data_IF_900147483656
#
_entry.id   IF_900147483656
#
_cell.length_a   1.000
_cell.length_b   1.000
_cell.length_c   1.000
_cell.angle_alpha   90.00
_cell.angle_beta   90.00
_cell.angle_gamma   90.00
#
_symmetry.space_group_name_H-M   'P 1'
#
loop_
_entity.id
_entity.type
_entity.pdbx_description
1 polymer ?
#
# COMPACT_ATOMS: atom_id res chain seq x y z
N UNK A 1 -16.56 -10.06 9.70
CA UNK A 1 -17.84 -10.21 9.06
C UNK A 1 -18.34 -9.65 7.62
N UNK A 2 -17.93 -8.76 6.73
CA UNK A 2 -17.97 -8.73 5.38
C UNK A 2 -18.51 -9.57 4.54
N UNK A 3 -17.49 -10.57 5.17
CA UNK A 3 -17.39 -11.98 3.79
C UNK A 3 -18.56 -12.95 4.47
N UNK A 4 -18.91 -13.17 5.62
CA UNK A 4 -19.94 -13.87 6.25
C UNK A 4 -21.40 -13.18 5.75
N UNK A 5 -21.65 -11.62 5.86
CA UNK A 5 -23.04 -11.30 5.27
C UNK A 5 -23.06 -11.29 3.53
N UNK A 6 -22.05 -11.67 3.07
CA UNK A 6 -21.71 -12.22 1.90
C UNK A 6 -21.97 -13.08 1.31
N UNK A 7 -21.97 -14.26 2.29
CA UNK A 7 -22.35 -16.12 2.27
C UNK A 7 -23.94 -16.07 2.83
N UNK A 8 -24.02 -15.39 3.87
CA UNK A 8 -25.29 -16.02 4.91
C UNK A 8 -25.97 -14.57 4.44
N UNK A 9 -25.84 -13.23 4.31
CA UNK A 9 -26.55 -12.25 4.61
C UNK A 9 -26.33 -11.63 5.85
N UNK A 10 -27.03 -10.50 6.00
CA UNK A 10 -26.92 -9.46 7.41
C UNK A 10 -27.22 -10.40 8.81
N UNK A 11 -28.51 -11.28 8.22
CA UNK A 11 -29.14 -12.18 9.35
C UNK A 11 -28.49 -13.14 9.94
N UNK A 12 -27.16 -13.74 8.90
CA UNK A 12 -26.59 -14.32 9.36
C UNK A 12 -25.30 -14.35 9.92
N UNK A 13 -24.83 -13.00 9.59
CA UNK A 13 -23.82 -12.41 10.21
C UNK A 13 -24.50 -12.03 11.47
N UNK A 14 -25.66 -11.54 12.02
CA UNK A 14 -26.27 -11.29 13.47
C UNK A 14 -26.17 -12.26 13.87
N UNK A 15 -26.69 -13.58 13.53
CA UNK A 15 -26.65 -14.90 13.93
C UNK A 15 -25.37 -15.45 14.70
N UNK A 16 -24.30 -15.33 13.99
CA UNK A 16 -23.15 -15.54 13.99
C UNK A 16 -22.66 -14.09 15.43
N UNK A 17 -22.66 -13.65 15.64
CA UNK A 17 -22.30 -12.34 16.34
C UNK A 17 -23.09 -12.79 17.93
N UNK A 18 -24.11 -13.49 17.98
CA UNK A 18 -25.37 -13.67 19.26
C UNK A 18 -24.68 -14.60 19.36
N UNK A 19 -24.04 -15.96 18.50
CA UNK A 19 -23.36 -17.07 18.86
C UNK A 19 -22.01 -17.07 19.55
N UNK A 20 -21.41 -16.39 19.08
CA UNK A 20 -20.06 -15.84 19.69
C UNK A 20 -20.47 -14.83 20.99
N UNK A 21 -21.10 -14.06 21.68
CA UNK A 21 -21.68 -13.33 22.71
C UNK A 21 -22.16 -14.45 23.89
N UNK A 22 -23.14 -15.07 22.91
CA UNK A 22 -23.02 -16.30 23.94
C UNK A 22 -22.30 -17.58 24.32
N UNK A 23 -21.20 -17.42 23.56
CA UNK A 23 -20.36 -18.59 23.89
C UNK A 23 -19.41 -17.84 25.19
N UNK A 24 -18.77 -16.51 24.40
CA UNK A 24 -18.12 -15.81 25.70
C UNK A 24 -18.53 -15.55 26.93
N UNK A 25 -20.08 -15.11 26.65
CA UNK A 25 -20.96 -15.05 28.10
C UNK A 25 -21.19 -16.41 29.05
N UNK A 26 -20.82 -17.38 28.56
CA UNK A 26 -20.89 -18.72 29.21
C UNK A 26 -19.31 -18.59 30.02
N UNK A 27 -18.21 -18.68 29.11
CA UNK A 27 -16.89 -18.74 29.34
C UNK A 27 -16.55 -17.30 30.17
N UNK A 28 -17.03 -16.35 30.52
CA UNK A 28 -16.15 -15.06 30.99
C UNK A 28 -17.26 -14.34 32.16
N UNK A 29 -18.39 -14.70 31.73
CA UNK A 29 -19.16 -14.35 33.03
C UNK A 29 -19.91 -12.56 32.48
N UNK A 30 -19.88 -12.14 33.28
CA UNK A 30 -19.88 -10.12 33.65
C UNK A 30 -18.62 -9.81 33.08
N UNK A 31 -17.44 -10.45 32.97
CA UNK A 31 -16.40 -9.92 32.65
C UNK A 31 -16.35 -9.31 31.07
N UNK A 32 -17.17 -10.11 30.00
CA UNK A 32 -17.35 -9.43 28.90
C UNK A 32 -18.24 -8.51 28.40
N UNK A 33 -17.70 -7.86 27.46
CA UNK A 33 -18.63 -6.57 27.20
C UNK A 33 -18.29 -6.28 25.31
N UNK A 34 -19.29 -6.51 24.36
CA UNK A 34 -19.47 -5.57 23.26
C UNK A 34 -19.42 -4.34 22.96
N UNK A 35 -18.20 -4.08 22.52
CA UNK A 35 -17.36 -2.53 22.26
C UNK A 35 -18.20 -2.16 20.96
N UNK A 36 -18.05 -2.84 20.03
CA UNK A 36 -18.38 -1.94 18.66
C UNK A 36 -18.99 -3.51 18.21
N UNK A 37 -19.51 -2.83 17.05
CA UNK A 37 -20.41 -4.27 16.06
C UNK A 37 -19.89 -5.88 16.01
N UNK A 38 -18.28 -5.55 15.83
CA UNK A 38 -17.86 -7.04 15.98
C UNK A 38 -17.02 -7.21 16.80
N UNK A 39 -16.46 -6.53 17.61
CA UNK A 39 -15.48 -6.57 18.40
C UNK A 39 -15.69 -6.55 20.33
N UNK A 40 -15.52 -7.80 20.66
CA UNK A 40 -15.41 -7.94 22.19
C UNK A 40 -14.67 -7.80 22.96
N UNK A 41 -14.84 -7.56 24.67
CA UNK A 41 -13.17 -6.74 25.50
C UNK A 41 -13.79 -7.63 26.66
N UNK A 42 -12.58 -8.66 26.85
CA UNK A 42 -12.88 -9.63 28.26
C UNK A 42 -11.80 -8.46 29.14
N UNK A 43 -12.11 -8.14 30.50
CA UNK A 43 -11.80 -7.64 31.36
C UNK A 43 -10.89 -8.61 32.85
N UNK A 44 -10.01 -8.84 33.34
CA UNK A 44 -9.46 -9.41 33.72
C UNK A 44 -8.32 -8.42 34.97
N UNK A 45 -8.65 -8.92 36.24
CA UNK A 45 -8.43 -8.09 37.47
C UNK A 45 -6.76 -8.47 38.03
N UNK A 46 -6.03 -9.83 37.42
CA UNK A 46 -5.05 -10.38 37.91
C UNK A 46 -4.29 -10.81 36.41
N UNK A 47 -3.17 -11.26 36.33
CA UNK A 47 -2.46 -12.00 35.13
C UNK A 47 -2.93 -13.74 35.47
N UNK A 48 -3.11 -13.77 36.39
CA UNK A 48 -3.69 -15.94 36.33
C UNK A 48 -5.03 -15.79 35.87
N UNK A 49 -6.00 -14.69 36.36
CA UNK A 49 -7.12 -14.49 35.53
C UNK A 49 -7.04 -14.37 34.30
N UNK A 50 -5.86 -13.36 33.91
CA UNK A 50 -5.69 -12.94 32.43
C UNK A 50 -5.24 -14.40 31.28
N UNK A 51 -4.26 -15.09 31.88
CA UNK A 51 -3.79 -16.36 31.64
C UNK A 51 -4.60 -17.14 31.53
N UNK A 52 -5.49 -17.33 32.23
CA UNK A 52 -6.91 -18.75 32.22
C UNK A 52 -7.94 -17.94 31.35
N UNK A 53 -8.38 -16.76 30.79
CA UNK A 53 -9.29 -16.42 29.68
C UNK A 53 -8.53 -16.74 28.50
N UNK A 54 -7.29 -16.09 28.48
CA UNK A 54 -6.60 -16.16 27.41
C UNK A 54 -6.21 -17.54 26.63
N UNK A 55 -5.96 -18.26 27.37
CA UNK A 55 -5.69 -19.84 26.92
C UNK A 55 -7.12 -20.43 27.02
N UNK A 56 -8.18 -20.17 27.45
CA UNK A 56 -9.44 -20.68 27.15
C UNK A 56 -10.10 -19.99 25.50
N UNK A 57 -9.75 -18.70 25.53
CA UNK A 57 -10.12 -17.97 24.34
C UNK A 57 -9.37 -18.84 23.15
N UNK A 58 -8.21 -19.06 23.12
CA UNK A 58 -7.44 -19.60 22.71
C UNK A 58 -8.02 -21.07 21.74
N UNK A 59 -8.88 -21.69 22.52
CA UNK A 59 -9.20 -23.17 22.51
C UNK A 59 -10.24 -23.09 22.02
N UNK A 60 -11.35 -21.59 22.77
CA UNK A 60 -13.09 -21.94 21.96
C UNK A 60 -12.69 -21.62 20.52
N UNK A 61 -11.79 -20.29 20.28
CA UNK A 61 -11.62 -20.19 18.32
C UNK A 61 -10.53 -20.84 17.96
N UNK A 62 -10.00 -22.35 18.57
CA UNK A 62 -9.14 -22.57 17.41
C UNK A 62 -9.27 -22.65 16.02
N UNK A 63 -8.26 -22.89 15.29
CA UNK A 63 -8.37 -22.40 13.54
C UNK A 63 -9.33 -23.14 12.52
N UNK A 64 -10.22 -24.07 13.17
CA UNK A 64 -11.32 -24.73 12.43
C UNK A 64 -12.40 -24.35 13.19
N UNK A 65 -13.09 -23.26 13.99
CA UNK A 65 -13.82 -23.25 14.65
C UNK A 65 -15.14 -22.35 13.75
N UNK A 66 -16.14 -23.54 13.56
CA UNK A 66 -17.29 -23.61 12.70
C UNK A 66 -18.16 -23.33 13.36
N UNK A 67 -19.36 -22.24 12.82
CA UNK A 67 -20.65 -22.45 13.47
C UNK A 67 -21.27 -22.24 12.78
N UNK A 68 -22.71 -22.83 13.34
CA UNK A 68 -24.17 -23.13 11.77
C UNK A 68 -25.14 -22.20 11.97
N UNK A 69 -24.80 -21.28 10.79
CA UNK A 69 -25.94 -20.74 10.32
C UNK A 69 -26.99 -21.07 9.37
N UNK A 70 -28.36 -21.07 9.58
CA UNK A 70 -29.44 -21.19 8.60
C UNK A 70 -28.69 -23.25 7.77
N UNK A 71 -28.75 -23.84 8.48
CA UNK A 71 -27.73 -25.34 7.74
C UNK A 71 -26.69 -24.85 7.19
N UNK A 72 -25.25 -23.85 7.41
CA UNK A 72 -24.42 -23.46 6.70
C UNK A 72 -23.55 -23.58 7.84
N UNK A 73 -22.79 -24.48 7.76
CA UNK A 73 -21.10 -24.50 8.65
C UNK A 73 -20.69 -23.62 8.38
N UNK A 74 -20.29 -22.56 8.93
CA UNK A 74 -19.60 -21.07 8.50
C UNK A 74 -18.08 -21.14 9.54
N UNK A 75 -16.88 -21.03 8.52
CA UNK A 75 -15.79 -20.60 9.11
C UNK A 75 -15.86 -19.44 9.86
N UNK A 76 -15.22 -19.13 11.27
CA UNK A 76 -15.38 -17.66 11.11
C UNK A 76 -13.58 -17.51 12.16
N UNK A 77 -13.14 -16.97 11.54
CA UNK A 77 -11.42 -16.52 11.51
C UNK A 77 -12.02 -15.54 12.81
N UNK A 78 -11.11 -15.54 13.93
CA UNK A 78 -11.03 -14.34 15.47
C UNK A 78 -9.82 -13.87 15.42
N UNK A 79 -9.33 -12.57 15.34
CA UNK A 79 -8.34 -12.13 16.49
C UNK A 79 -8.67 -12.23 17.45
N UNK A 80 -7.50 -13.13 18.40
CA UNK A 80 -7.66 -12.96 19.97
C UNK A 80 -6.49 -11.83 20.10
N UNK A 81 -6.33 -10.35 20.63
CA UNK A 81 -5.23 -9.46 21.09
C UNK A 81 -5.58 -9.73 22.94
N UNK A 82 -3.90 -9.66 23.45
CA UNK A 82 -4.05 -9.56 25.11
C UNK A 82 -2.95 -8.90 25.15
N UNK A 83 -3.85 -7.83 26.43
CA UNK A 83 -2.46 -7.02 26.80
C UNK A 83 -2.46 -7.16 28.21
N UNK A 84 -1.31 -7.76 28.87
CA UNK A 84 -0.90 -7.82 30.01
C UNK A 84 -0.55 -6.48 30.75
N UNK A 85 0.39 -5.41 30.27
CA UNK A 85 0.89 -4.35 30.65
C UNK A 85 -0.11 -2.99 30.23
N UNK A 86 -1.37 -3.08 30.52
CA UNK A 86 -2.47 -1.80 30.32
C UNK A 86 -2.46 -1.10 31.21
N UNK A 87 -1.83 -1.09 32.27
CA UNK A 87 -1.39 -0.03 33.73
C UNK A 87 -0.49 0.57 33.12
N UNK A 88 0.32 0.64 31.78
CA UNK A 88 1.24 1.33 31.17
C UNK A 88 1.06 2.22 30.61
N UNK A 89 -0.86 2.39 30.11
CA UNK A 89 -1.54 2.80 29.35
C UNK A 89 -1.94 3.87 30.44
N UNK A 90 -2.04 5.12 30.75
CA UNK A 90 -2.28 5.77 31.59
C UNK A 90 -4.12 6.07 31.62
N UNK A 91 -4.53 6.38 30.24
CA UNK A 91 -5.79 6.23 30.07
C UNK A 91 -6.45 5.30 29.09
N UNK A 92 -7.63 5.18 29.69
CA UNK A 92 -8.68 3.91 28.98
C UNK A 92 -8.82 3.90 27.49
N UNK A 93 -8.67 5.22 26.95
CA UNK A 93 -8.54 5.58 25.22
C UNK A 93 -7.58 4.76 25.27
N UNK A 94 -6.27 5.19 25.20
CA UNK A 94 -5.36 4.21 24.55
C UNK A 94 -4.81 2.74 25.02
N UNK A 95 -5.67 2.08 25.72
CA UNK A 95 -5.74 0.89 25.60
C UNK A 95 -6.26 0.08 24.45
N UNK A 96 -7.55 0.77 24.14
CA UNK A 96 -8.58 0.55 22.96
C UNK A 96 -7.38 0.35 21.53
N UNK A 97 -6.65 1.61 21.67
CA UNK A 97 -6.32 2.07 20.74
C UNK A 97 -4.80 1.09 20.21
N UNK A 98 -4.09 0.94 21.61
CA UNK A 98 -3.02 -0.09 21.81
C UNK A 98 -3.87 -1.64 20.97
N UNK A 99 -5.09 -2.12 21.42
CA UNK A 99 -5.46 -3.46 20.93
C UNK A 99 -6.14 -3.69 19.21
N UNK A 100 -6.36 -1.65 18.82
CA UNK A 100 -6.44 -1.56 17.44
C UNK A 100 -5.21 -1.79 16.70
N UNK A 101 -4.04 -1.02 17.29
CA UNK A 101 -2.60 -1.85 16.30
C UNK A 101 -2.10 -3.23 17.25
N UNK A 102 -2.73 -3.70 17.88
CA UNK A 102 -2.44 -5.19 17.69
C UNK A 102 -2.85 -5.77 17.02
N UNK A 103 -4.34 -5.79 16.91
CA UNK A 103 -4.97 -6.05 15.22
C UNK A 103 -4.47 -5.82 13.96
N UNK A 104 -4.27 -4.67 13.61
CA UNK A 104 -3.56 -4.13 12.74
C UNK A 104 -2.01 -5.34 12.22
N UNK A 105 -1.32 -5.64 13.04
CA UNK A 105 -0.08 -6.54 13.13
C UNK A 105 -0.26 -7.39 12.90
N UNK A 106 -1.68 -8.32 12.89
CA UNK A 106 -2.45 -9.35 12.39
C UNK A 106 -2.39 -9.96 11.08
N UNK A 107 -1.69 -11.00 10.26
CA UNK A 107 -2.41 -11.15 8.92
C UNK A 107 -3.48 -11.76 8.81
N UNK A 108 -3.87 -10.64 7.83
CA UNK A 108 -5.19 -11.12 7.33
C UNK A 108 -5.40 -12.48 6.30
N UNK A 109 -5.34 -13.07 7.45
CA UNK A 109 -4.84 -15.28 6.41
C UNK A 109 -5.79 -15.53 6.22
N UNK A 110 -7.62 -14.75 7.01
CA UNK A 110 -8.70 -15.46 7.02
C UNK A 110 -8.60 -16.71 8.16
N UNK A 111 -7.58 -17.01 8.96
CA UNK A 111 -7.46 -17.72 9.71
C UNK A 111 -7.57 -17.31 11.45
N UNK A 112 -7.71 -17.79 12.52
CA UNK A 112 -7.76 -17.14 13.57
C UNK A 112 -6.63 -17.34 13.98
N UNK A 113 -6.18 -16.00 14.73
CA UNK A 113 -4.55 -15.29 15.24
C UNK A 113 -4.88 -14.34 15.99
N UNK A 114 -3.82 -14.97 17.07
CA UNK A 114 -3.40 -14.56 18.15
C UNK A 114 -2.22 -13.86 18.43
N UNK A 115 -2.15 -12.74 18.85
CA UNK A 115 -1.19 -11.68 19.29
C UNK A 115 -1.89 -11.38 21.11
N UNK A 116 -0.29 -11.38 21.54
CA UNK A 116 -0.20 -10.71 22.70
C UNK A 116 1.26 -9.36 23.30
N UNK A 117 0.61 -8.58 23.75
CA UNK A 117 1.86 -7.38 24.04
C UNK A 117 3.17 -7.89 24.74
N UNK A 118 3.85 -7.41 23.97
CA UNK A 118 5.28 -7.56 24.46
C UNK A 118 5.84 -6.09 24.76
N UNK A 119 7.55 -5.93 25.01
CA UNK A 119 8.01 -4.86 24.60
C UNK A 119 8.20 -4.20 22.94
N UNK A 120 8.44 -5.29 22.46
CA UNK A 120 8.45 -4.50 20.90
C UNK A 120 7.18 -4.05 20.52
N UNK A 121 6.20 -5.02 20.55
CA UNK A 121 4.49 -3.91 19.89
C UNK A 121 4.53 -2.94 20.98
N UNK A 122 4.45 -3.15 21.97
CA UNK A 122 4.47 -1.62 23.25
C UNK A 122 5.38 -0.59 22.08
N UNK A 123 6.65 -0.42 22.08
CA UNK A 123 7.24 0.31 21.74
C UNK A 123 7.05 0.66 20.07
N UNK A 124 6.21 -0.18 19.18
CA UNK A 124 6.07 -0.34 18.35
C UNK A 124 4.92 0.96 18.41
N UNK A 125 3.82 0.34 19.30
CA UNK A 125 2.78 1.49 19.64
C UNK A 125 3.02 2.85 19.96
N UNK A 126 3.43 3.37 20.83
CA UNK A 126 4.26 4.22 21.33
C UNK A 126 4.83 5.18 20.31
N UNK A 127 5.52 4.17 19.20
CA UNK A 127 6.52 5.11 18.06
C UNK A 127 5.06 5.48 17.02
N UNK A 128 4.42 4.50 16.95
CA UNK A 128 2.92 5.22 15.86
C UNK A 128 2.05 6.91 16.58
N UNK A 129 2.09 6.75 17.97
CA UNK A 129 1.63 7.38 18.71
C UNK A 129 2.50 8.53 18.41
N UNK A 130 3.29 8.58 18.34
CA UNK A 130 4.19 9.79 18.27
C UNK A 130 4.32 10.27 16.49
N UNK A 131 3.96 9.85 15.78
CA UNK A 131 4.38 9.97 14.53
C UNK A 131 2.89 10.43 13.90
N UNK A 132 1.99 9.94 14.93
CA UNK A 132 0.88 10.33 14.38
C UNK A 132 0.52 11.51 15.14
N UNK A 133 0.75 12.25 16.42
CA UNK A 133 0.97 13.58 16.86
C UNK A 133 2.20 14.27 16.19
N UNK A 134 3.03 13.83 15.17
CA UNK A 134 3.63 14.80 14.50
C UNK A 134 2.97 15.15 13.33
N UNK A 135 2.40 13.99 12.45
CA UNK A 135 1.43 14.87 11.22
C UNK A 135 0.57 15.98 11.09
N UNK A 136 -0.20 16.17 12.15
CA UNK A 136 -0.39 17.57 12.50
C UNK A 136 -0.01 18.54 11.96
N UNK A 137 1.13 18.51 12.48
CA UNK A 137 2.37 19.62 12.52
C UNK A 137 3.11 19.37 11.35
N UNK A 138 3.43 17.98 10.81
CA UNK A 138 4.25 18.51 9.31
C UNK A 138 3.37 18.67 8.05
N UNK A 139 2.23 19.00 8.69
CA UNK A 139 1.07 19.41 7.17
C UNK A 139 0.89 20.57 7.38
N UNK A 140 0.72 21.17 8.55
CA UNK A 140 0.59 22.32 8.87
C UNK A 140 1.97 23.35 8.53
N UNK A 141 3.24 22.86 8.99
CA UNK A 141 4.44 23.53 8.61
C UNK A 141 5.54 23.02 7.21
N UNK A 142 4.26 22.10 6.11
CA UNK A 142 4.92 21.98 5.33
C UNK A 142 5.90 21.24 5.17
N UNK A 143 6.19 20.38 6.30
CA UNK A 143 7.27 19.26 6.10
C UNK A 143 7.65 18.13 5.64
N UNK A 144 6.66 17.85 4.59
CA UNK A 144 7.14 16.83 3.87
C UNK A 144 7.65 16.67 2.13
N UNK A 145 8.79 15.81 2.12
CA UNK A 145 9.12 15.90 1.33
C UNK A 145 9.42 14.88 -0.01
N UNK A 146 9.50 15.59 -1.10
CA UNK A 146 9.29 14.56 -2.79
C UNK A 146 10.68 13.92 -3.25
N UNK A 147 10.82 12.47 -3.14
CA UNK A 147 11.79 12.22 -3.52
C UNK A 147 11.45 11.27 -4.77
N UNK A 148 12.36 11.23 -5.63
CA UNK A 148 12.02 10.60 -6.85
C UNK A 148 12.74 9.16 -7.76
N UNK A 149 11.95 7.89 -7.89
CA UNK A 149 12.83 6.95 -8.03
C UNK A 149 13.08 6.86 -9.33
N UNK A 150 13.94 6.35 -10.26
CA UNK A 150 14.47 6.61 -11.39
C UNK A 150 13.75 5.29 -11.88
N UNK A 151 12.97 5.17 -13.06
CA UNK A 151 12.88 3.71 -13.66
C UNK A 151 13.41 3.62 -15.26
N UNK A 152 14.29 2.62 -15.11
CA UNK A 152 14.87 2.29 -15.86
C UNK A 152 13.86 1.54 -17.34
N UNK A 153 14.18 1.78 -18.60
CA UNK A 153 13.80 0.76 -19.73
C UNK A 153 14.96 0.13 -20.53
N UNK A 154 14.45 -0.98 -20.38
CA UNK A 154 15.46 -2.18 -20.50
C UNK A 154 15.68 -1.91 -22.50
N UNK A 155 14.82 -1.42 -23.33
CA UNK A 155 14.70 -1.12 -24.66
C UNK A 155 15.56 0.07 -24.87
N UNK A 156 15.57 1.15 -24.30
CA UNK A 156 15.98 2.28 -24.51
C UNK A 156 17.37 2.54 -23.72
N UNK A 157 17.44 1.95 -22.66
CA UNK A 157 18.72 1.98 -21.81
C UNK A 157 19.26 3.00 -20.64
N UNK A 158 18.20 3.68 -20.65
CA UNK A 158 18.19 4.64 -19.83
C UNK A 158 16.91 4.96 -19.05
N UNK A 159 16.78 5.75 -17.98
CA UNK A 159 15.62 6.24 -17.50
C UNK A 159 14.91 7.28 -18.07
N UNK A 160 13.52 6.89 -18.19
CA UNK A 160 12.11 7.27 -19.23
C UNK A 160 11.24 7.53 -18.02
N UNK A 161 11.32 7.25 -16.96
CA UNK A 161 10.19 7.68 -16.06
C UNK A 161 11.03 8.14 -14.35
N UNK A 162 10.10 8.39 -13.92
CA UNK A 162 10.58 8.57 -12.26
C UNK A 162 9.08 8.18 -11.13
N UNK A 163 8.81 7.76 -10.34
CA UNK A 163 8.11 8.00 -9.68
C UNK A 163 8.60 8.40 -8.06
N UNK A 164 7.51 9.36 -7.80
CA UNK A 164 7.54 10.77 -6.70
C UNK A 164 6.50 9.82 -5.36
N UNK A 165 7.81 9.86 -4.66
CA UNK A 165 7.76 9.31 -3.09
C UNK A 165 7.80 10.34 -2.01
N UNK A 166 6.63 9.69 -1.02
CA UNK A 166 6.60 10.97 -0.15
C UNK A 166 7.51 10.20 1.23
N UNK A 167 8.85 11.53 1.36
CA UNK A 167 9.36 11.44 2.70
C UNK A 167 8.91 12.41 3.90
N UNK A 168 9.02 11.97 4.63
CA UNK A 168 9.05 12.78 6.31
C UNK A 168 10.39 12.23 7.26
N UNK A 169 10.47 13.50 7.65
CA UNK A 169 11.65 13.71 8.48
C UNK A 169 11.58 14.22 10.10
N UNK A 170 11.73 13.54 10.97
CA UNK A 170 11.39 14.05 12.20
C UNK A 170 12.91 14.06 12.82
N UNK A 171 12.80 15.44 14.00
CA UNK A 171 14.28 15.73 14.62
C UNK A 171 15.07 14.69 15.34
N UNK A 172 13.73 13.73 16.05
CA UNK A 172 14.12 12.62 16.98
C UNK A 172 14.10 11.33 16.34
N UNK A 173 13.38 11.26 15.64
CA UNK A 173 12.67 9.72 15.43
C UNK A 173 13.50 9.16 14.42
N UNK A 174 14.01 10.49 13.60
CA UNK A 174 15.10 10.29 11.82
C UNK A 174 13.95 10.27 10.95
N UNK A 175 13.81 9.81 10.04
CA UNK A 175 13.09 9.33 8.81
C UNK A 175 12.02 8.25 9.19
N UNK A 176 10.65 8.83 8.85
CA UNK A 176 9.63 8.26 8.79
C UNK A 176 9.75 7.33 8.08
N UNK A 177 9.35 5.82 7.95
CA UNK A 177 8.56 4.91 6.74
C UNK A 177 7.57 5.36 6.31
N UNK A 178 7.24 5.83 4.87
CA UNK A 178 5.87 5.82 4.06
C UNK A 178 5.22 5.13 4.85
N UNK A 179 5.44 3.65 4.63
CA UNK A 179 4.11 2.81 5.16
C UNK A 179 3.56 3.05 6.77
N UNK A 180 4.35 3.61 7.72
CA UNK A 180 3.80 4.14 8.57
C UNK A 180 2.92 5.48 8.88
N UNK A 181 3.61 6.39 8.23
CA UNK A 181 2.55 7.83 7.95
C UNK A 181 1.36 7.49 7.25
N UNK A 182 1.69 6.81 6.04
CA UNK A 182 0.52 6.71 5.04
C UNK A 182 -0.78 5.81 5.83
N UNK A 183 -0.33 5.01 6.27
CA UNK A 183 -1.46 4.30 7.39
C UNK A 183 -1.96 4.99 8.21
N UNK A 184 -1.69 5.93 8.79
CA UNK A 184 -1.84 6.90 10.14
C UNK A 184 -2.63 7.90 9.57
N UNK A 185 -1.75 8.70 8.48
CA UNK A 185 -2.93 9.48 7.51
C UNK A 185 -4.18 9.54 7.01
N UNK A 186 -3.85 7.84 6.62
CA UNK A 186 -5.57 7.34 6.01
C UNK A 186 -6.24 7.23 7.14
N UNK A 187 -5.91 6.83 7.85
CA UNK A 187 -6.68 6.21 9.23
C UNK A 187 -7.24 7.56 9.51
N UNK A 188 -6.36 8.48 10.29
CA UNK A 188 -7.21 9.75 10.66
C UNK A 188 -7.69 11.45 9.65
N UNK A 189 -7.94 10.21 8.17
CA UNK A 189 -8.26 11.50 7.17
C UNK A 189 -7.45 12.39 6.94
N UNK A 190 -6.49 12.00 6.99
CA UNK A 190 -4.91 13.65 6.72
C UNK A 190 -4.55 12.97 5.41
N UNK A 191 -4.34 12.01 4.90
CA UNK A 191 -4.05 11.52 3.50
C UNK A 191 -4.02 12.26 2.51
N UNK A 192 -5.77 13.33 1.84
CA UNK A 192 -5.85 13.57 1.05
C UNK A 192 -4.69 14.94 1.30
N UNK A 193 -4.47 15.86 2.80
CA UNK A 193 -3.76 17.35 2.44
C UNK A 193 -2.46 16.89 2.08
N UNK A 194 -2.14 15.29 2.58
CA UNK A 194 -0.46 15.16 2.16
C UNK A 194 -0.40 14.76 0.55
N UNK A 195 -1.30 14.35 -0.17
CA UNK A 195 -1.36 14.13 -1.35
C UNK A 195 -1.39 15.30 -2.30
N UNK A 196 -2.08 16.12 -1.77
CA UNK A 196 -2.20 17.68 -2.54
C UNK A 196 -0.98 18.51 -1.92
N UNK A 197 -0.33 18.09 -0.76
CA UNK A 197 0.73 18.85 -0.66
C UNK A 197 2.09 18.65 -1.79
N UNK A 198 2.00 17.35 -1.78
CA UNK A 198 2.87 16.30 -2.83
C UNK A 198 2.75 16.68 -3.73
N UNK A 199 1.86 16.92 -4.47
CA UNK A 199 1.12 16.93 -5.94
C UNK A 199 1.76 18.64 -6.32
N UNK A 200 0.95 19.27 -5.43
CA UNK A 200 1.61 20.58 -5.84
C UNK A 200 3.19 20.92 -6.23
N UNK A 201 4.21 20.17 -5.06
CA UNK A 201 5.32 20.06 -5.21
C UNK A 201 6.08 19.65 -6.19
N UNK A 202 5.10 18.53 -6.61
CA UNK A 202 5.62 18.08 -8.65
C UNK A 202 5.23 18.20 -9.24
N UNK A 203 4.13 19.10 -9.37
CA UNK A 203 3.40 20.37 -10.21
C UNK A 203 4.98 21.56 -10.52
N UNK A 204 4.98 22.05 -9.25
CA UNK A 204 6.37 23.15 -9.26
C UNK A 204 7.83 22.86 -10.15
N UNK A 205 7.95 21.17 -9.75
CA UNK A 205 9.45 20.60 -10.02
C UNK A 205 9.10 20.43 -11.12
N UNK A 206 7.81 20.31 -12.01
CA UNK A 206 7.81 19.77 -13.24
C UNK A 206 7.78 21.48 -14.14
N UNK A 207 7.33 22.20 -13.36
CA UNK A 207 7.40 23.51 -14.34
C UNK A 207 8.58 24.33 -14.18
N UNK A 208 9.64 24.27 -12.73
CA UNK A 208 10.85 25.06 -13.11
C UNK A 208 11.86 23.74 -14.26
N UNK A 209 11.74 22.37 -14.22
CA UNK A 209 12.27 21.42 -15.12
C UNK A 209 11.92 21.35 -16.32
N UNK A 210 11.37 22.17 -17.10
CA UNK A 210 10.49 21.46 -18.48
C UNK A 210 11.26 20.92 -19.26
N UNK A 211 12.88 21.21 -19.19
CA UNK A 211 13.88 20.37 -20.05
C UNK A 211 14.00 18.92 -19.98
N UNK A 212 13.83 18.31 -18.81
CA UNK A 212 14.12 17.16 -18.17
C UNK A 212 12.74 16.15 -18.91
N UNK A 213 11.40 16.87 -18.94
CA UNK A 213 10.24 16.42 -19.77
C UNK A 213 10.74 15.69 -21.09
N UNK A 214 11.41 16.74 -21.81
CA UNK A 214 12.03 16.23 -22.98
C UNK A 214 12.62 14.69 -22.82
N UNK A 215 12.83 13.92 -21.81
CA UNK A 215 13.75 12.94 -21.49
C UNK A 215 12.95 11.84 -21.05
N UNK A 216 12.08 12.13 -20.28
CA UNK A 216 10.99 11.65 -19.31
C UNK A 216 9.77 11.56 -20.00
N UNK A 217 9.24 10.05 -19.75
CA UNK A 217 7.70 9.96 -20.64
C UNK A 217 6.75 10.98 -19.56
N UNK A 218 6.90 10.60 -17.75
CA UNK A 218 6.05 10.25 -17.14
C UNK A 218 6.60 11.02 -15.56
N UNK A 219 5.78 11.57 -14.69
CA UNK A 219 5.99 11.44 -13.48
C UNK A 219 5.17 10.40 -12.70
N UNK A 220 5.15 9.51 -12.10
CA UNK A 220 4.52 8.57 -11.35
C UNK A 220 3.99 9.26 -9.84
N UNK A 221 2.45 8.92 -9.42
CA UNK A 221 2.47 9.54 -8.34
C UNK A 221 0.93 8.41 -7.85
N UNK A 222 1.25 8.17 -6.80
CA UNK A 222 0.71 7.30 -6.14
C UNK A 222 -1.05 7.94 -5.57
N UNK A 223 -2.12 7.38 -5.70
CA UNK A 223 -3.25 8.11 -5.10
C UNK A 223 -4.17 6.64 -4.12
N UNK A 224 -3.83 7.07 -3.29
CA UNK A 224 -5.02 6.47 -1.54
C UNK A 224 -6.63 5.93 -2.37
N UNK A 225 -6.93 4.98 -1.75
CA UNK A 225 -8.06 5.30 -1.56
C UNK A 225 -9.07 6.00 -1.55
N UNK A 226 -8.79 6.80 -0.28
CA UNK A 226 -9.47 8.20 0.51
C UNK A 226 -9.16 9.19 -0.69
N UNK A 227 -8.26 9.52 -1.93
CA UNK A 227 -8.12 10.17 -2.73
C UNK A 227 -9.20 9.96 -3.91
N UNK A 228 -9.33 8.78 -4.35
CA UNK A 228 -10.17 8.00 -4.96
C UNK A 228 -11.88 8.41 -4.92
N UNK A 229 -12.05 8.30 -3.74
CA UNK A 229 -13.37 8.64 -2.88
C UNK A 229 -14.12 9.78 -3.04
N UNK A 230 -12.85 11.06 -3.56
CA UNK A 230 -13.20 12.54 -3.61
C UNK A 230 -14.09 12.70 -4.76
N UNK A 231 -15.33 13.06 -4.79
CA UNK A 231 -16.44 13.48 -5.69
C UNK A 231 -15.69 14.01 -6.66
N UNK A 232 -14.57 15.14 -6.50
CA UNK A 232 -14.14 16.18 -7.41
C UNK A 232 -12.69 15.67 -7.58
N UNK A 233 -12.27 14.48 -7.20
CA UNK A 233 -10.64 14.07 -7.56
C UNK A 233 -10.48 13.98 -8.73
N UNK A 234 -10.82 14.04 -10.21
CA UNK A 234 -10.21 13.96 -11.29
C UNK A 234 -10.27 15.69 -11.50
N UNK A 235 -11.08 16.27 -11.16
CA UNK A 235 -11.14 17.80 -11.66
C UNK A 235 -10.23 18.54 -11.02
N UNK A 236 -10.27 18.21 -9.67
CA UNK A 236 -8.69 18.70 -8.76
C UNK A 236 -7.99 18.26 -9.31
N UNK A 237 -7.10 17.42 -9.53
CA UNK A 237 -5.79 17.09 -9.71
C UNK A 237 -5.33 18.05 -11.35
N UNK A 238 -6.47 17.97 -12.07
CA UNK A 238 -6.46 18.23 -13.72
C UNK A 238 -6.64 19.68 -13.17
N UNK A 239 -7.60 20.72 -12.90
CA UNK A 239 -7.43 22.18 -12.61
C UNK A 239 -5.77 22.42 -11.71
N UNK A 240 -5.57 21.99 -10.90
CA UNK A 240 -3.80 21.69 -10.39
C UNK A 240 -3.01 22.07 -11.32
N UNK A 241 -2.68 21.15 -12.41
CA UNK A 241 -2.16 20.92 -13.39
C UNK A 241 -1.97 22.05 -14.00
N UNK A 242 -3.06 22.45 -14.60
CA UNK A 242 -4.04 23.76 -15.60
C UNK A 242 -3.06 25.03 -14.69
N UNK A 243 -3.24 25.23 -13.27
CA UNK A 243 -2.82 26.05 -12.67
C UNK A 243 -1.39 26.35 -12.96
N UNK A 244 -0.32 25.45 -12.57
CA UNK A 244 1.09 25.09 -12.95
C UNK A 244 1.24 25.11 -14.69
N UNK A 245 0.48 24.81 -15.11
CA UNK A 245 0.74 25.10 -16.84
C UNK A 245 1.48 23.70 -17.25
N UNK A 246 1.31 22.14 -16.45
CA UNK A 246 1.54 21.11 -16.40
C UNK A 246 0.98 20.47 -17.61
N UNK A 247 1.99 19.68 -18.81
CA UNK A 247 1.10 18.98 -19.52
C UNK A 247 0.63 17.47 -18.79
N UNK A 248 -0.55 17.54 -19.08
CA UNK A 248 -1.40 16.10 -18.12
C UNK A 248 -0.51 14.86 -18.47
N UNK A 249 -0.27 14.53 -19.98
CA UNK A 249 0.32 13.29 -20.07
C UNK A 249 2.09 13.50 -19.48
N UNK A 250 2.15 14.23 -18.67
CA UNK A 250 3.40 13.99 -18.00
C UNK A 250 3.20 13.64 -16.58
N UNK A 251 1.85 13.66 -16.40
CA UNK A 251 1.53 12.59 -14.58
C UNK A 251 0.57 11.24 -15.35
N UNK A 252 1.69 10.37 -14.55
CA UNK A 252 0.34 9.00 -14.57
C UNK A 252 0.17 8.49 -13.05
N UNK A 253 -0.85 8.64 -12.46
CA UNK A 253 -1.54 8.27 -11.23
C UNK A 253 -1.14 6.76 -11.27
N UNK A 254 -0.95 6.12 -10.01
CA UNK A 254 -0.70 4.88 -9.63
C UNK A 254 -1.75 4.18 -8.65
N UNK A 255 -2.31 3.70 -9.04
CA UNK A 255 -3.97 2.92 -8.24
C UNK A 255 -3.26 1.61 -7.77
N UNK A 256 -2.91 1.01 -6.55
CA UNK A 256 -2.37 -0.43 -5.96
C UNK A 256 -3.96 -1.31 -6.60
N UNK A 257 -3.51 -2.56 -6.54
CA UNK A 257 -4.55 -3.74 -6.71
C UNK A 257 -5.84 -3.63 -5.91
N UNK A 258 -5.24 -3.17 -4.52
CA UNK A 258 -6.24 -3.45 -3.58
C UNK A 258 -7.34 -2.51 -3.99
N UNK A 259 -7.23 -1.03 -4.02
CA UNK A 259 -8.28 -0.39 -4.45
C UNK A 259 -8.71 -0.63 -5.49
N UNK A 260 -8.06 -0.87 -6.87
CA UNK A 260 -8.58 -1.32 -7.94
C UNK A 260 -9.73 -2.54 -7.68
N UNK A 261 -10.19 -3.14 -6.85
CA UNK A 261 -10.71 -4.51 -6.39
C UNK A 261 -11.94 -4.29 -6.18
N UNK A 262 -11.97 -3.00 -4.92
CA UNK A 262 -13.24 -2.69 -4.59
C UNK A 262 -13.75 -1.38 -5.49
N UNK A 263 -13.69 -1.99 -6.44
CA UNK A 263 -14.26 -1.02 -7.90
C UNK A 263 -15.73 -0.80 -7.46
N UNK A 264 -15.80 0.50 -7.62
CA UNK A 264 -17.12 1.37 -7.60
C UNK A 264 -17.68 2.26 -8.60
N UNK A 265 -18.95 2.71 -8.81
CA UNK A 265 -19.32 3.74 -9.93
C UNK A 265 -18.36 4.68 -9.66
N UNK A 266 -18.02 5.33 -8.40
CA UNK A 266 -17.50 6.17 -8.36
C UNK A 266 -15.67 6.34 -8.62
N UNK A 267 -14.98 5.56 -8.16
CA UNK A 267 -13.94 5.29 -9.15
C UNK A 267 -14.12 5.24 -10.67
N UNK A 268 -14.94 4.26 -11.07
CA UNK A 268 -15.54 4.49 -12.52
C UNK A 268 -15.32 5.89 -13.47
N UNK A 269 -16.03 6.96 -12.40
CA UNK A 269 -15.87 8.20 -12.77
C UNK A 269 -14.97 8.89 -12.45
N UNK A 270 -13.83 9.08 -11.44
CA UNK A 270 -12.78 9.63 -11.24
C UNK A 270 -11.34 8.99 -12.71
N UNK A 271 -11.45 7.85 -13.08
CA UNK A 271 -10.98 6.75 -14.03
C UNK A 271 -11.16 7.86 -15.28
N UNK A 272 -12.15 7.58 -15.59
CA UNK A 272 -12.63 7.74 -17.16
C UNK A 272 -12.60 9.74 -17.26
N UNK A 273 -13.11 10.34 -15.88
CA UNK A 273 -12.13 12.23 -15.93
C UNK A 273 -10.82 12.31 -16.17
N UNK A 274 -9.59 11.16 -15.24
CA UNK A 274 -8.39 11.35 -15.79
C UNK A 274 -7.93 11.22 -17.07
N UNK A 275 -8.71 9.91 -17.59
CA UNK A 275 -8.38 9.49 -18.80
C UNK A 275 -8.75 10.14 -20.02
N UNK A 276 -10.25 10.58 -19.24
CA UNK A 276 -10.26 12.02 -20.66
C UNK A 276 -9.67 13.45 -21.03
N UNK A 277 -8.82 13.73 -19.98
CA UNK A 277 -7.64 14.62 -19.67
C UNK A 277 -6.49 14.27 -20.57
N UNK A 278 -6.52 13.03 -20.84
CA UNK A 278 -5.32 12.26 -21.68
C UNK A 278 -4.37 11.88 -20.43
N UNK A 279 -4.43 11.68 -19.01
CA UNK A 279 -3.56 11.32 -17.84
C UNK A 279 -3.87 10.03 -17.90
N UNK A 280 -2.61 8.89 -17.96
CA UNK A 280 -2.53 7.74 -17.82
C UNK A 280 -2.13 7.25 -16.34
N UNK A 281 -3.07 5.63 -16.32
CA UNK A 281 -3.02 5.17 -15.02
C UNK A 281 -2.38 3.77 -15.03
N UNK A 282 -1.08 3.66 -14.08
CA UNK A 282 -0.67 2.60 -13.75
C UNK A 282 -1.55 1.83 -12.71
N UNK A 283 -2.06 -0.17 -12.90
CA UNK A 283 -1.68 -0.38 -11.69
C UNK A 283 -0.63 -1.19 -10.99
N UNK A 284 -0.72 -0.46 -9.66
CA UNK A 284 0.46 -0.76 -8.70
C UNK A 284 0.37 -1.57 -8.09
N UNK A 285 1.55 -2.75 -7.17
CA UNK A 285 1.39 -4.16 -6.41
C UNK A 285 1.08 -5.32 -6.82
N UNK A 286 1.00 -5.37 -8.04
CA UNK A 286 0.30 -6.46 -8.57
C UNK A 286 1.01 -7.69 -8.26
N UNK A 287 0.06 -8.87 -7.65
CA UNK A 287 0.83 -9.88 -6.99
C UNK A 287 1.08 -9.69 -5.69
N UNK A 288 0.71 -8.49 -4.66
CA UNK A 288 1.28 -8.53 -3.62
C UNK A 288 -0.06 -9.19 -2.81
N UNK A 289 -1.26 -9.33 -3.32
CA UNK A 289 -2.13 -9.48 -2.69
C UNK A 289 -3.11 -10.65 -3.36
N UNK A 290 -4.69 -10.66 -3.50
CA UNK A 290 -5.51 -11.50 -4.48
C UNK A 290 -5.33 -11.08 -5.55
N UNK A 291 -4.98 -11.30 -6.63
CA UNK A 291 -4.60 -10.59 -7.81
C UNK A 291 -6.20 -11.43 -8.30
N UNK A 292 -6.56 -10.23 -9.10
CA UNK A 292 -7.98 -10.34 -9.95
C UNK A 292 -7.79 -9.92 -11.13
N UNK A 293 -7.59 -10.70 -12.33
CA UNK A 293 -7.27 -10.20 -13.75
C UNK A 293 -8.52 -9.88 -14.18
N UNK A 294 -9.75 -9.51 -13.62
CA UNK A 294 -11.17 -8.72 -13.75
C UNK A 294 -11.09 -7.86 -13.66
N UNK A 295 -10.30 -6.83 -12.86
CA UNK A 295 -10.30 -5.81 -11.87
C UNK A 295 -9.02 -5.11 -13.67
N UNK A 296 -8.30 -5.91 -13.81
CA UNK A 296 -6.98 -5.16 -14.69
C UNK A 296 -7.88 -5.06 -16.09
N UNK A 297 -8.80 -6.09 -16.54
CA UNK A 297 -9.53 -5.99 -17.90
C UNK A 297 -10.52 -4.66 -18.07
N UNK A 298 -10.93 -4.12 -16.32
CA UNK A 298 -12.04 -3.06 -15.94
C UNK A 298 -11.58 -1.81 -16.04
N UNK A 299 -10.44 -1.73 -16.32
CA UNK A 299 -10.00 -0.23 -15.83
C UNK A 299 -8.71 -0.13 -17.12
N UNK A 300 -9.16 1.63 -17.41
CA UNK A 300 -7.90 1.30 -18.67
C UNK A 300 -6.64 1.77 -18.48
N UNK A 301 -5.90 0.82 -17.25
CA UNK A 301 -4.36 0.52 -17.06
C UNK A 301 -3.55 1.09 -18.70
N UNK A 302 -2.32 1.54 -18.44
CA UNK A 302 -1.29 1.44 -19.62
C UNK A 302 -0.58 0.69 -19.07
N UNK A 303 -0.11 0.83 -17.60
CA UNK A 303 0.51 0.01 -16.81
C UNK A 303 0.44 -0.66 -16.01
N UNK A 304 1.42 -1.84 -15.79
CA UNK A 304 1.16 -2.40 -14.51
C UNK A 304 2.64 -2.96 -13.78
N UNK A 305 2.66 -2.66 -12.93
CA UNK A 305 4.08 -2.38 -11.86
C UNK A 305 3.84 -4.02 -10.54
N UNK A 306 4.76 -5.03 -11.60
CA UNK A 306 5.12 -6.16 -10.90
C UNK A 306 5.77 -6.51 -9.61
N UNK A 307 5.07 -6.37 -8.27
CA UNK A 307 5.20 -6.52 -6.87
C UNK A 307 6.40 -7.31 -6.59
N UNK A 308 7.59 -6.80 -6.30
CA UNK A 308 8.46 -7.16 -5.47
C UNK A 308 9.04 -8.63 -4.86
N UNK A 309 7.76 -9.12 -4.71
CA UNK A 309 7.22 -10.82 -3.92
C UNK A 309 7.10 -11.82 -4.97
N UNK A 310 6.77 -10.96 -5.95
CA UNK A 310 7.13 -11.98 -7.50
C UNK A 310 8.39 -11.82 -8.21
N UNK A 311 9.41 -11.65 -7.50
CA UNK A 311 10.83 -11.53 -8.06
C UNK A 311 11.82 -12.84 -6.73
N UNK A 312 10.60 -12.73 -6.10
CA UNK A 312 11.67 -13.89 -4.65
C UNK A 312 11.98 -15.12 -4.85
N UNK A 313 13.27 -15.13 -5.46
CA UNK A 313 13.68 -16.74 -5.89
C UNK A 313 13.67 -16.84 -7.08
N UNK A 314 13.47 -16.26 -8.15
CA UNK A 314 13.38 -16.31 -9.56
C UNK A 314 14.39 -17.21 -10.26
N UNK A 315 15.59 -16.71 -9.61
CA UNK A 315 16.99 -16.86 -10.27
C UNK A 315 16.96 -18.59 -9.71
N UNK A 316 16.62 -18.88 -8.62
CA UNK A 316 16.74 -20.43 -8.47
C UNK A 316 15.50 -21.21 -8.26
N UNK A 317 14.40 -20.84 -8.51
CA UNK A 317 13.25 -21.38 -8.26
C UNK A 317 12.81 -21.77 -9.79
N UNK A 318 12.85 -22.48 -10.32
CA UNK A 318 12.24 -22.78 -11.91
C UNK A 318 10.56 -22.50 -11.81
N UNK A 319 9.95 -22.92 -10.71
CA UNK A 319 8.49 -22.91 -10.93
C UNK A 319 7.93 -21.15 -10.89
N UNK A 320 9.04 -20.20 -10.00
CA UNK A 320 8.36 -19.32 -9.90
C UNK A 320 8.88 -18.63 -11.15
N UNK A 321 10.12 -18.84 -11.66
CA UNK A 321 10.75 -18.16 -13.08
C UNK A 321 9.71 -18.36 -14.18
N UNK A 322 9.09 -19.44 -14.23
CA UNK A 322 8.26 -19.91 -15.02
C UNK A 322 6.78 -19.05 -14.88
N UNK A 323 6.36 -18.87 -13.49
CA UNK A 323 5.35 -18.19 -13.20
C UNK A 323 5.40 -16.97 -13.71
N UNK A 324 6.61 -16.09 -12.93
CA UNK A 324 6.74 -14.96 -13.38
C UNK A 324 6.55 -14.25 -14.67
N UNK A 325 7.47 -15.17 -15.59
CA UNK A 325 7.50 -15.33 -17.23
C UNK A 325 6.24 -15.43 -18.07
N UNK A 326 5.35 -16.26 -17.38
CA UNK A 326 3.57 -16.04 -17.83
C UNK A 326 3.13 -15.33 -17.83
N UNK A 327 3.28 -14.69 -16.22
CA UNK A 327 2.88 -13.23 -16.26
C UNK A 327 3.27 -12.21 -17.55
N UNK A 328 4.31 -12.26 -17.06
CA UNK A 328 5.34 -10.91 -18.41
C UNK A 328 4.70 -11.12 -19.67
N UNK A 329 4.56 -12.41 -20.32
CA UNK A 329 3.64 -12.96 -21.14
C UNK A 329 2.88 -12.07 -21.62
N UNK A 330 1.59 -12.52 -20.59
CA UNK A 330 0.07 -12.54 -20.92
C UNK A 330 -0.02 -10.87 -21.01
N UNK A 331 0.47 -10.00 -20.04
CA UNK A 331 0.31 -9.01 -19.67
C UNK A 331 0.53 -8.24 -21.19
N UNK A 332 1.78 -8.60 -22.15
CA UNK A 332 2.70 -8.25 -23.04
C UNK A 332 1.85 -8.40 -24.46
N UNK A 333 1.00 -9.70 -24.40
CA UNK A 333 0.12 -10.06 -24.93
C UNK A 333 -1.50 -9.48 -25.23
N UNK A 334 -1.14 -8.17 -24.39
CA UNK A 334 -2.29 -7.39 -23.46
C UNK A 334 -2.35 -5.79 -24.16
N UNK A 335 -1.13 -5.55 -24.49
CA UNK A 335 -0.41 -4.62 -24.83
C UNK A 335 -0.65 -3.92 -23.30
N UNK A 336 -0.10 -4.22 -22.20
CA UNK A 336 0.24 -3.44 -21.59
C UNK A 336 1.75 -3.43 -20.95
N UNK A 337 1.96 -1.98 -20.83
CA UNK A 337 3.68 -1.66 -20.41
C UNK A 337 3.71 -2.06 -18.83
N UNK A 338 4.89 -3.14 -18.62
CA UNK A 338 5.23 -3.53 -17.30
C UNK A 338 6.61 -3.22 -16.68
N UNK A 339 6.45 -2.58 -15.49
CA UNK A 339 7.41 -2.65 -14.62
C UNK A 339 7.61 -3.68 -13.64
N UNK A 340 9.11 -4.24 -13.77
CA UNK A 340 9.55 -4.61 -12.68
C UNK A 340 10.32 -3.66 -10.99
N UNK A 341 9.50 -4.18 -10.20
CA UNK A 341 9.88 -4.03 -8.90
C UNK A 341 10.99 -4.30 -7.89
N UNK A 342 11.47 -3.54 -7.18
CA UNK A 342 12.37 -4.04 -6.03
C UNK A 342 13.68 -5.03 -6.60
N UNK A 343 13.95 -5.05 -8.33
CA UNK A 343 15.04 -5.36 -8.58
C UNK A 343 16.67 -5.50 -7.83
N UNK A 344 17.26 -5.99 -7.73
CA UNK A 344 18.49 -5.46 -6.24
C UNK A 344 19.71 -6.14 -6.85
N UNK A 345 19.39 -6.78 -7.78
CA UNK A 345 20.96 -8.07 -8.62
C UNK A 345 20.86 -7.78 -9.75
N UNK A 346 22.16 -7.83 -10.30
CA UNK A 346 22.27 -8.12 -11.72
C UNK A 346 21.71 -9.30 -12.58
N UNK A 347 21.86 -10.16 -11.84
CA UNK A 347 21.11 -11.47 -12.43
C UNK A 347 19.89 -11.77 -12.65
N UNK A 348 18.67 -10.98 -11.48
CA UNK A 348 17.56 -10.73 -12.07
C UNK A 348 16.99 -9.71 -12.78
N UNK A 349 17.96 -8.52 -13.01
CA UNK A 349 17.92 -7.51 -14.03
C UNK A 349 18.34 -8.44 -15.47
N UNK A 350 19.13 -8.51 -15.57
CA UNK A 350 19.46 -10.19 -16.92
C UNK A 350 18.36 -10.65 -17.39
N UNK A 351 17.88 -11.53 -16.54
CA UNK A 351 17.03 -12.50 -16.42
C UNK A 351 15.38 -11.88 -16.75
N UNK A 352 15.24 -10.44 -16.25
CA UNK A 352 13.83 -10.26 -16.53
C UNK A 352 13.31 -9.91 -18.12
N UNK A 353 14.60 -8.65 -18.21
CA UNK A 353 15.00 -7.86 -19.29
C UNK A 353 14.83 -9.25 -20.43
N UNK A 354 15.34 -10.37 -20.69
CA UNK A 354 14.93 -11.24 -21.98
C UNK A 354 13.09 -11.91 -21.38
N UNK A 355 12.94 -12.36 -20.35
CA UNK A 355 11.36 -12.00 -21.03
C UNK A 355 10.89 -10.91 -21.08
N UNK A 356 11.45 -9.82 -21.77
CA UNK A 356 10.82 -8.85 -21.82
C UNK A 356 9.63 -7.62 -20.93
N UNK A 357 10.68 -7.95 -19.71
CA UNK A 357 9.97 -6.57 -18.96
C UNK A 357 10.53 -4.98 -19.62
N UNK A 358 9.52 -3.98 -19.71
CA UNK A 358 9.68 -2.55 -20.35
C UNK A 358 10.52 -1.95 -19.30
N UNK A 359 10.04 -2.28 -18.48
CA UNK A 359 10.76 -1.51 -17.66
C UNK A 359 11.28 -1.97 -16.47
N UNK A 360 12.51 -1.58 -15.39
CA UNK A 360 12.91 -1.77 -14.55
C UNK A 360 12.91 -0.96 -13.21
N UNK A 361 12.48 -1.00 -12.06
CA UNK A 361 12.51 -0.38 -10.67
C UNK A 361 13.30 -1.20 -9.72
N UNK A 362 14.29 -0.46 -9.22
CA UNK A 362 15.25 -1.04 -8.13
C UNK A 362 16.29 -0.48 -7.26
N UNK A 363 16.89 -1.04 -6.49
CA UNK A 363 18.45 -0.83 -5.95
C UNK A 363 19.34 -0.47 -6.65
N UNK A 364 19.45 -2.01 -7.40
CA UNK A 364 20.17 -2.24 -8.02
C UNK A 364 20.76 -1.03 -9.24
N UNK A 365 19.67 -0.13 -10.08
CA UNK A 365 19.61 1.01 -10.55
C UNK A 365 20.27 1.68 -9.92
N UNK A 366 19.01 2.32 -8.82
CA UNK A 366 18.68 3.88 -8.12
C UNK A 366 18.29 3.90 -7.21
N UNK A 367 18.34 4.00 -5.75
CA UNK A 367 17.58 4.64 -4.54
C UNK A 367 16.53 5.71 -5.24
N UNK A 368 15.46 6.02 -3.87
CA UNK A 368 14.60 7.13 -4.03
C UNK A 368 16.15 8.37 -4.00
N UNK A 369 15.86 9.42 -5.22
CA UNK A 369 16.91 10.51 -4.96
C UNK A 369 15.73 11.86 -4.59
N UNK A 370 16.54 12.68 -3.38
CA UNK A 370 15.92 14.10 -3.83
C UNK A 370 15.91 14.85 -4.95
N UNK A 371 15.23 15.63 -5.56
CA UNK A 371 15.50 16.83 -6.77
C UNK A 371 16.47 17.15 -7.38
N UNK A 372 17.52 17.83 -6.33
CA UNK A 372 18.90 17.74 -7.18
C UNK A 372 19.71 16.82 -7.74
N UNK A 373 19.42 15.73 -7.26
CA UNK A 373 20.04 14.52 -6.84
C UNK A 373 19.79 13.75 -8.15
N UNK A 374 18.56 13.98 -8.65
CA UNK A 374 17.82 13.51 -9.72
C UNK A 374 18.11 14.16 -11.09
N UNK A 375 18.38 15.36 -11.01
CA UNK A 375 18.77 16.37 -12.06
C UNK A 375 19.98 16.03 -12.84
N UNK A 376 21.09 15.99 -11.45
CA UNK A 376 22.23 16.00 -11.51
C UNK A 376 22.49 13.99 -12.28
N UNK A 377 22.09 12.99 -11.98
CA UNK A 377 21.59 12.17 -12.63
C UNK A 377 21.39 11.90 -14.09
N UNK A 378 20.28 12.79 -14.07
CA UNK A 378 19.82 12.76 -15.51
C UNK A 378 20.50 13.81 -16.63
N UNK A 379 21.28 14.33 -16.22
CA UNK A 379 22.28 14.95 -17.07
C UNK A 379 24.03 14.15 -17.03
N UNK A 380 24.27 13.85 -16.07
CA UNK A 380 25.14 12.58 -16.58
C UNK A 380 24.85 11.56 -17.39
N UNK A 381 23.79 10.84 -17.86
CA UNK A 381 23.12 10.12 -18.05
C UNK A 381 23.54 10.36 -20.11
N UNK A 382 23.32 11.58 -20.00
CA UNK A 382 23.45 12.78 -21.04
C UNK A 382 24.67 13.01 -22.10
N UNK A 383 25.84 12.88 -20.70
CA UNK A 383 27.59 13.11 -21.36
C UNK A 383 28.19 12.10 -21.70
N UNK A 384 27.58 11.08 -20.67
CA UNK A 384 27.73 9.41 -21.31
C UNK A 384 27.43 9.06 -22.66
N UNK A 385 26.09 8.87 -23.35
CA UNK A 385 25.66 8.95 -24.11
C UNK A 385 26.10 9.50 -25.73
N UNK A 386 26.39 11.08 -25.15
CA UNK A 386 27.00 11.60 -26.34
C UNK A 386 28.64 11.25 -26.57
N UNK A 387 29.59 10.96 -25.34
CA UNK A 387 30.52 10.47 -25.74
C UNK A 387 30.61 9.16 -26.28
N UNK A 388 29.60 8.33 -26.43
CA UNK A 388 29.72 6.91 -26.92
C UNK A 388 29.00 7.02 -28.71
N UNK A 389 28.46 8.03 -28.89
CA UNK A 389 27.59 8.62 -30.26
C UNK A 389 28.70 8.97 -31.04
N UNK A 390 29.36 9.82 -30.62
CA UNK A 390 30.86 10.45 -30.98
C UNK A 390 32.02 9.04 -31.60
N UNK A 391 32.06 8.20 -30.85
CA UNK A 391 33.10 7.13 -30.83
C UNK A 391 32.15 5.96 -32.13
N UNK A 392 31.06 6.56 -32.40
CA UNK A 392 30.45 4.95 -33.42
C UNK A 392 30.15 5.82 -34.93
N UNK A 393 30.34 7.05 -34.96
CA UNK A 393 30.69 7.72 -36.09
C UNK A 393 31.93 7.83 -37.16
N UNK A 394 32.56 7.43 -36.42
CA UNK A 394 34.24 7.18 -36.88
C UNK A 394 34.97 5.52 -36.97
N UNK A 395 33.88 4.62 -37.16
CA UNK A 395 34.63 3.45 -37.81
C UNK A 395 34.34 3.12 -39.37
#
# INVERSE_FOLDING_TARGET
LKHINRVAGVQGGDSILQQIAGQLGALCGQKVTRITGKRFLVLTSSLEEYEYYFAKLKRLFDVNKVLDVEDKNIAVPVIISGIINAQKLEESGLIMEYAEYLESLTPQSGLTEVIQDDRQTMNGFMYYKRVEQYLHKAIEEDLFEVYYQPVYSTRERRFITVEALSRLYHPELGWIAPDVFIQIAEKNHMIEQITDMQFRRICRFLKENRELMSRLLNVKVNLSSLDLMRNDCSSHFIRMMDEYEIRHEWIQFEITETVATEYSASLGMVVDGLTAAGIRLCLDDFGSGYANLNTVMRLPFSTIKLDRSLLFDICNDEKRAQFYQSVVETFRKMNYHIVSEGVETREEMELISRWGVDMIQGYYFSKPLPEKALISLMQTETMSASVNGEQSEKV
#
